data_IF_821778077159
#
_entry.id   IF_821778077159
#
_cell.length_a   1.000
_cell.length_b   1.000
_cell.length_c   1.000
_cell.angle_alpha   90.00
_cell.angle_beta   90.00
_cell.angle_gamma   90.00
#
_symmetry.space_group_name_H-M   'P 1'
#
loop_
_entity.id
_entity.type
_entity.pdbx_description
1 polymer ?
#
# COMPACT_ATOMS: atom_id res chain seq x y z
N UNK A 1 38.75 -16.37 -23.00
CA UNK A 1 38.39 -16.29 -21.63
C UNK A 1 37.74 -15.10 -21.29
N UNK A 2 38.61 -13.63 -21.65
CA UNK A 2 38.49 -12.97 -21.24
C UNK A 2 36.64 -12.18 -21.25
N UNK A 3 36.00 -12.91 -22.77
CA UNK A 3 34.87 -12.46 -23.23
C UNK A 3 33.63 -13.23 -22.09
N UNK A 4 34.14 -13.94 -21.48
CA UNK A 4 33.03 -14.48 -20.54
C UNK A 4 32.75 -13.82 -19.58
N UNK A 5 33.90 -13.46 -19.16
CA UNK A 5 34.24 -12.69 -17.75
C UNK A 5 33.86 -11.05 -18.05
N UNK A 6 33.63 -10.55 -18.75
CA UNK A 6 33.50 -9.31 -19.11
C UNK A 6 31.52 -9.24 -18.92
N UNK A 7 30.90 -10.71 -19.45
CA UNK A 7 29.94 -11.02 -19.96
C UNK A 7 29.36 -11.12 -18.08
N UNK A 8 29.73 -11.79 -17.22
CA UNK A 8 29.53 -12.40 -16.31
C UNK A 8 29.68 -11.26 -15.03
N UNK A 9 30.40 -10.11 -15.44
CA UNK A 9 30.75 -9.15 -14.76
C UNK A 9 29.36 -7.99 -15.03
N UNK A 10 28.89 -8.29 -16.32
CA UNK A 10 27.94 -6.87 -16.30
C UNK A 10 26.27 -7.55 -15.88
N UNK A 11 26.15 -9.06 -16.16
CA UNK A 11 25.42 -9.21 -15.46
C UNK A 11 25.52 -9.50 -13.55
N UNK A 12 26.55 -9.86 -13.31
CA UNK A 12 26.70 -9.42 -12.00
C UNK A 12 25.92 -8.11 -11.66
N UNK A 13 26.15 -7.12 -12.18
CA UNK A 13 26.42 -5.47 -11.95
C UNK A 13 24.76 -5.24 -11.90
N UNK A 14 24.09 -6.09 -13.02
CA UNK A 14 22.91 -5.94 -13.74
C UNK A 14 22.08 -6.89 -12.73
N UNK A 15 21.92 -7.98 -12.29
CA UNK A 15 21.64 -9.18 -11.69
C UNK A 15 21.55 -8.33 -9.88
N UNK A 16 22.51 -8.15 -9.22
CA UNK A 16 23.03 -8.13 -7.64
C UNK A 16 22.31 -6.56 -7.39
N UNK A 17 22.62 -5.57 -7.51
CA UNK A 17 22.23 -4.40 -7.38
C UNK A 17 20.55 -4.25 -7.91
N UNK A 18 20.55 -3.80 -9.20
CA UNK A 18 19.97 -3.30 -10.21
C UNK A 18 18.65 -3.54 -9.67
N UNK A 19 18.56 -5.51 -10.17
CA UNK A 19 17.49 -6.09 -10.23
C UNK A 19 16.43 -6.35 -8.55
N UNK A 20 17.41 -6.47 -7.42
CA UNK A 20 17.27 -6.17 -6.01
C UNK A 20 16.07 -4.89 -5.89
N UNK A 21 16.88 -3.82 -6.72
CA UNK A 21 16.22 -2.60 -6.13
C UNK A 21 14.97 -2.02 -6.95
N UNK A 22 14.63 -2.62 -8.06
CA UNK A 22 13.60 -2.56 -9.12
C UNK A 22 12.69 -3.35 -8.67
N UNK A 23 12.97 -4.72 -7.91
CA UNK A 23 11.77 -5.12 -6.96
C UNK A 23 11.50 -4.70 -5.50
N UNK A 24 12.53 -3.94 -5.04
CA UNK A 24 12.18 -3.48 -3.67
C UNK A 24 11.23 -2.50 -4.22
N UNK A 25 11.71 -1.45 -4.97
CA UNK A 25 10.57 -0.89 -5.47
C UNK A 25 9.20 -0.76 -6.16
N UNK A 26 9.29 -1.62 -7.28
CA UNK A 26 7.80 -2.29 -7.43
C UNK A 26 7.10 -2.78 -6.21
N UNK A 27 7.55 -3.09 -4.62
CA UNK A 27 6.56 -3.87 -4.15
C UNK A 27 6.54 -2.59 -3.02
N UNK A 28 7.72 -1.64 -2.88
CA UNK A 28 6.85 -0.63 -2.06
C UNK A 28 6.03 0.10 -2.89
N UNK A 29 5.97 0.52 -4.09
CA UNK A 29 4.69 1.14 -5.13
C UNK A 29 3.42 0.37 -4.79
N UNK A 30 3.43 -1.38 -5.24
CA UNK A 30 2.01 -2.09 -4.61
C UNK A 30 1.89 -1.73 -3.64
N UNK A 31 2.30 -1.68 -2.47
CA UNK A 31 2.00 -1.06 -0.74
C UNK A 31 1.38 0.39 -0.50
N UNK A 32 2.19 1.52 -1.58
CA UNK A 32 1.94 2.68 -1.54
C UNK A 32 0.30 3.37 -1.07
N UNK A 33 -0.94 2.94 -1.23
CA UNK A 33 -2.17 2.82 -1.46
C UNK A 33 -2.75 2.25 -1.36
N UNK A 34 -2.62 0.77 -0.08
CA UNK A 34 -3.39 0.14 0.28
C UNK A 34 -4.80 1.39 1.41
N UNK A 35 -5.80 0.98 1.08
CA UNK A 35 -6.77 1.54 2.13
C UNK A 35 -7.13 1.13 3.24
N UNK A 36 -6.52 1.50 4.55
CA UNK A 36 -6.92 0.51 5.80
C UNK A 36 -7.65 -0.23 5.87
N UNK A 37 -7.85 -1.48 6.34
CA UNK A 37 -9.09 -2.08 6.40
C UNK A 37 -10.08 -1.70 7.67
N UNK A 38 -9.31 -0.88 8.42
CA UNK A 38 -10.06 -0.68 9.54
C UNK A 38 -11.10 0.52 9.06
N UNK A 39 -11.02 1.48 8.12
CA UNK A 39 -11.77 2.39 7.17
C UNK A 39 -12.93 1.74 6.92
N UNK A 40 -13.47 0.50 7.07
CA UNK A 40 -14.47 0.00 7.25
C UNK A 40 -15.39 0.38 8.37
N UNK A 41 -16.50 1.25 7.94
CA UNK A 41 -17.45 2.64 9.03
C UNK A 41 -17.57 1.49 9.93
N UNK A 42 -16.83 1.38 10.93
CA UNK A 42 -17.12 0.24 12.31
C UNK A 42 -18.70 0.24 12.44
N UNK A 43 -19.52 -0.45 11.98
CA UNK A 43 -20.89 -0.40 11.88
C UNK A 43 -21.56 0.47 13.17
N UNK A 44 -21.74 1.89 12.93
CA UNK A 44 -21.58 3.09 13.94
C UNK A 44 -23.02 2.24 14.25
N UNK A 45 -23.29 2.36 15.97
CA UNK A 45 -24.44 1.68 15.78
C UNK A 45 -25.73 2.81 15.60
N UNK A 46 -26.97 2.20 15.53
CA UNK A 46 -28.09 3.21 14.93
C UNK A 46 -27.80 4.68 15.80
N UNK A 47 -27.90 5.02 17.04
CA UNK A 47 -28.04 5.67 18.51
C UNK A 47 -26.71 6.37 18.87
N UNK A 48 -25.61 6.14 18.04
CA UNK A 48 -23.89 6.67 18.37
C UNK A 48 -24.37 7.94 17.74
N UNK A 49 -23.12 8.90 18.31
CA UNK A 49 -22.97 9.90 17.81
C UNK A 49 -22.43 9.94 16.16
N UNK A 50 -23.00 10.66 15.12
CA UNK A 50 -22.44 10.71 13.88
C UNK A 50 -21.13 10.78 13.64
N UNK A 51 -20.50 9.84 12.64
CA UNK A 51 -18.76 10.19 12.48
C UNK A 51 -18.96 11.67 11.93
N UNK A 52 -19.68 12.00 11.12
CA UNK A 52 -19.66 13.21 10.47
C UNK A 52 -19.61 14.68 11.22
N UNK A 53 -19.64 14.78 12.47
CA UNK A 53 -19.31 15.83 13.66
C UNK A 53 -20.59 16.42 13.85
N UNK A 54 -21.74 16.35 13.15
CA UNK A 54 -22.93 17.21 13.47
C UNK A 54 -23.47 16.93 14.36
N UNK A 55 -23.38 16.41 15.59
CA UNK A 55 -24.07 16.14 16.96
C UNK A 55 -24.96 15.22 16.97
N UNK A 56 -25.73 15.13 16.10
CA UNK A 56 -26.97 14.02 15.95
C UNK A 56 -26.58 12.62 15.52
N UNK A 57 -28.08 11.39 16.21
CA UNK A 57 -27.74 10.42 16.16
C UNK A 57 -27.30 9.70 15.04
N UNK A 58 -26.16 8.82 14.53
CA UNK A 58 -26.33 8.25 12.71
C UNK A 58 -27.33 8.23 12.11
N UNK A 59 -28.41 7.48 12.66
CA UNK A 59 -29.75 6.90 12.16
C UNK A 59 -30.60 8.03 11.79
N UNK A 60 -30.37 8.98 12.20
CA UNK A 60 -31.07 10.88 11.64
C UNK A 60 -29.76 11.73 10.93
N UNK A 61 -29.00 11.16 10.43
CA UNK A 61 -27.86 11.98 9.73
C UNK A 61 -27.40 10.94 8.43
N UNK A 62 -25.94 10.35 9.62
CA UNK A 62 -25.59 9.58 7.75
C UNK A 62 -25.91 8.02 7.29
N UNK A 63 -26.45 7.94 9.10
CA UNK A 63 -26.54 6.38 8.68
C UNK A 63 -28.37 5.78 8.60
N UNK A 64 -29.14 6.85 7.73
CA UNK A 64 -29.96 6.60 6.98
C UNK A 64 -30.02 5.17 6.13
#
# INVERSE_FOLDING_TARGET
MILFDWLYAFFEFMGRGFFALLLYWGAVALTWGRPDPSTSPAAVGRNAPCPCGSGLKAKRCCGG
#
